data_IF_432519496182
#
_entry.id   IF_432519496182
#
_cell.length_a   1.000
_cell.length_b   1.000
_cell.length_c   1.000
_cell.angle_alpha   90.00
_cell.angle_beta   90.00
_cell.angle_gamma   90.00
#
_symmetry.space_group_name_H-M   'P 1'
#
loop_
_entity.id
_entity.type
_entity.pdbx_description
1 polymer ?
#
# COMPACT_ATOMS: atom_id res chain seq x y z
N UNK A 1 -17.55 16.62 -7.08
CA UNK A 1 -16.84 17.73 -6.38
C UNK A 1 -15.40 17.55 -6.81
N UNK A 2 -15.29 18.56 -8.07
CA UNK A 2 -13.39 18.49 -8.48
C UNK A 2 -12.89 19.48 -7.65
N UNK A 3 -11.49 18.80 -7.62
CA UNK A 3 -10.52 19.62 -6.83
C UNK A 3 -10.19 20.78 -7.52
N UNK A 4 -9.87 21.93 -6.57
CA UNK A 4 -9.63 23.18 -6.88
C UNK A 4 -8.27 23.05 -8.14
N UNK A 5 -8.10 23.75 -9.50
CA UNK A 5 -6.40 23.95 -9.58
C UNK A 5 -4.93 24.51 -8.72
N UNK A 6 -5.35 25.07 -7.61
CA UNK A 6 -4.17 25.21 -7.00
C UNK A 6 -3.91 24.20 -5.31
N UNK A 7 -5.36 23.34 -5.53
CA UNK A 7 -4.89 21.95 -4.73
C UNK A 7 -4.33 21.03 -5.02
N UNK A 8 -4.66 20.69 -6.88
CA UNK A 8 -3.34 19.99 -7.67
C UNK A 8 -2.31 20.16 -7.80
N UNK A 9 -1.87 21.71 -8.27
CA UNK A 9 -0.74 21.83 -8.73
C UNK A 9 -0.23 21.88 -6.80
N UNK A 10 -0.55 21.97 -5.48
CA UNK A 10 -0.16 21.80 -4.18
C UNK A 10 0.41 20.65 -4.04
N UNK A 11 -0.67 19.59 -4.28
CA UNK A 11 -0.39 18.01 -4.37
C UNK A 11 0.62 17.00 -4.98
N UNK A 12 0.54 18.22 -6.47
CA UNK A 12 1.56 17.75 -7.18
C UNK A 12 3.37 18.18 -6.99
N UNK A 13 3.05 19.18 -5.96
CA UNK A 13 4.12 19.99 -5.33
C UNK A 13 4.81 19.12 -4.26
N UNK A 14 4.05 18.57 -3.31
CA UNK A 14 4.17 18.16 -2.32
C UNK A 14 4.80 16.97 -2.88
N UNK A 15 4.00 15.96 -3.70
CA UNK A 15 4.42 14.69 -4.09
C UNK A 15 5.87 15.03 -4.72
N UNK A 16 6.34 15.93 -5.25
CA UNK A 16 7.69 16.16 -5.94
C UNK A 16 8.73 16.41 -5.05
N UNK A 17 8.56 17.41 -3.92
CA UNK A 17 9.03 17.41 -3.05
C UNK A 17 9.38 15.98 -1.67
N UNK A 18 8.30 15.67 -1.88
CA UNK A 18 8.92 14.31 -1.23
C UNK A 18 9.74 12.76 -1.72
N UNK A 19 8.83 13.26 -3.06
CA UNK A 19 10.24 12.45 -4.08
C UNK A 19 11.78 13.03 -4.16
N UNK A 20 12.87 12.04 -3.25
CA UNK A 20 14.06 12.66 -3.55
C UNK A 20 14.72 11.92 -4.96
N UNK A 21 14.14 11.28 -5.87
CA UNK A 21 14.86 10.61 -7.34
C UNK A 21 13.77 11.05 -8.51
N UNK A 22 13.98 12.66 -8.46
CA UNK A 22 12.98 12.76 -9.56
C UNK A 22 13.68 12.64 -11.32
N UNK A 23 13.10 12.38 -12.19
CA UNK A 23 13.89 12.76 -13.36
C UNK A 23 13.68 14.40 -14.10
N UNK A 24 14.17 14.65 -15.08
CA UNK A 24 14.64 15.74 -15.23
C UNK A 24 13.40 16.72 -15.42
N UNK A 25 12.28 16.34 -15.91
CA UNK A 25 11.11 16.38 -16.24
C UNK A 25 10.39 16.96 -14.63
N UNK A 26 10.73 15.84 -13.75
CA UNK A 26 10.00 16.07 -12.41
C UNK A 26 10.37 17.62 -12.04
N UNK A 27 11.79 17.27 -11.90
CA UNK A 27 12.50 18.58 -11.02
C UNK A 27 12.41 20.17 -11.59
N UNK A 28 11.99 20.41 -13.14
CA UNK A 28 12.01 21.69 -13.74
C UNK A 28 10.43 21.47 -13.23
N UNK A 29 9.83 20.95 -13.19
CA UNK A 29 8.17 21.06 -12.50
C UNK A 29 8.31 21.88 -11.39
N UNK A 30 9.01 20.91 -10.46
CA UNK A 30 9.15 21.08 -9.00
C UNK A 30 9.64 22.08 -8.72
N UNK A 31 10.99 22.92 -9.57
CA UNK A 31 11.13 24.17 -9.60
C UNK A 31 10.28 25.02 -9.56
N UNK A 32 9.24 24.52 -10.74
CA UNK A 32 8.26 25.82 -11.18
C UNK A 32 6.79 25.75 -10.26
N UNK A 33 7.02 24.82 -9.51
CA UNK A 33 6.36 24.63 -8.32
C UNK A 33 6.79 25.34 -6.63
N UNK A 34 7.89 25.43 -6.72
CA UNK A 34 8.52 25.92 -5.74
C UNK A 34 8.91 27.83 -6.31
N UNK A 35 9.16 27.96 -6.88
CA UNK A 35 9.27 29.10 -7.25
C UNK A 35 7.59 30.17 -6.95
N UNK A 36 6.62 29.11 -7.57
CA UNK A 36 5.23 29.77 -7.25
C UNK A 36 4.79 29.91 -5.92
N UNK A 37 5.05 28.34 -5.04
CA UNK A 37 4.38 27.70 -3.52
C UNK A 37 6.01 28.38 -2.73
N UNK A 38 6.77 27.96 -3.03
CA UNK A 38 7.89 27.68 -1.79
C UNK A 38 7.89 29.07 -1.08
N UNK A 39 7.66 30.32 -1.35
CA UNK A 39 7.35 31.31 -0.39
C UNK A 39 6.28 31.32 0.98
N UNK A 40 5.51 30.72 0.21
CA UNK A 40 3.70 30.38 1.26
C UNK A 40 4.24 28.88 2.00
N UNK A 41 4.84 28.17 1.94
CA UNK A 41 4.94 26.78 2.10
C UNK A 41 6.24 26.82 3.63
N UNK A 42 7.25 28.06 3.16
CA UNK A 42 8.18 28.34 4.15
C UNK A 42 7.42 29.54 5.23
N UNK A 43 6.65 30.21 4.88
CA UNK A 43 5.77 30.99 5.73
C UNK A 43 4.80 30.04 6.85
N UNK A 44 4.79 29.07 5.95
CA UNK A 44 3.60 28.03 6.82
C UNK A 44 3.28 26.90 6.23
N UNK A 45 4.35 26.19 6.29
CA UNK A 45 4.43 24.22 6.31
C UNK A 45 3.28 23.53 6.34
N UNK A 46 2.34 23.90 6.89
CA UNK A 46 1.53 23.22 7.14
C UNK A 46 0.52 23.29 5.88
N UNK A 47 0.72 24.37 4.73
CA UNK A 47 0.11 24.19 3.61
C UNK A 47 0.07 23.13 2.96
N UNK A 48 1.73 22.65 2.73
CA UNK A 48 1.83 21.47 2.16
C UNK A 48 1.71 19.95 3.00
N UNK A 49 1.97 20.49 4.31
CA UNK A 49 2.01 18.93 5.32
C UNK A 49 0.50 18.38 5.67
N UNK A 50 -0.48 19.47 5.43
CA UNK A 50 -2.06 19.23 5.80
C UNK A 50 -2.72 18.59 3.98
N UNK A 51 -2.00 19.04 3.01
CA UNK A 51 -1.93 18.10 1.75
C UNK A 51 -1.45 16.36 2.17
N UNK A 52 -3.05 15.94 2.24
CA UNK A 52 -2.68 14.60 1.99
C UNK A 52 -2.28 14.03 0.55
N UNK A 53 -0.80 13.96 0.37
CA UNK A 53 0.02 13.42 -0.60
C UNK A 53 -0.53 11.89 -0.87
N UNK A 54 -0.98 11.51 -2.26
CA UNK A 54 -1.40 10.31 -2.23
C UNK A 54 -2.25 9.36 -0.73
N UNK A 55 -2.76 8.25 -1.27
CA UNK A 55 -3.47 7.59 -0.23
C UNK A 55 -2.50 6.95 0.37
N UNK A 56 -1.73 7.18 1.45
CA UNK A 56 -0.81 6.72 2.83
C UNK A 56 -1.58 5.70 3.06
N UNK A 57 -1.16 4.61 3.15
CA UNK A 57 -1.87 3.25 3.08
C UNK A 57 -1.14 2.60 4.52
N UNK A 58 -1.92 2.75 5.02
CA UNK A 58 -1.44 1.70 6.75
C UNK A 58 -2.17 0.30 6.41
N UNK A 59 -1.05 -0.68 7.01
CA UNK A 59 -1.61 -2.15 6.86
C UNK A 59 -0.91 -2.72 8.38
N UNK A 60 -1.86 -2.82 8.70
CA UNK A 60 -1.86 -3.49 10.00
C UNK A 60 -1.76 -5.10 9.86
N UNK A 61 -0.83 -5.74 10.61
CA UNK A 61 -0.06 -6.89 10.37
C UNK A 61 -0.02 -7.91 10.96
N UNK A 62 -0.40 -9.00 11.32
CA UNK A 62 -0.38 -10.47 11.80
C UNK A 62 0.77 -10.98 11.81
N UNK A 63 1.89 -11.01 12.08
CA UNK A 63 3.24 -11.61 11.70
C UNK A 63 3.85 -12.34 12.82
N UNK A 64 4.58 -13.30 12.92
CA UNK A 64 4.95 -14.35 13.90
C UNK A 64 6.48 -13.89 14.21
N UNK A 65 6.38 -13.57 15.86
CA UNK A 65 7.65 -12.98 16.58
C UNK A 65 9.15 -12.82 15.32
N UNK A 66 9.47 -14.18 15.40
CA UNK A 66 10.45 -14.52 14.17
C UNK A 66 11.20 -13.55 13.10
N UNK A 67 9.23 -13.62 12.24
CA UNK A 67 9.37 -13.11 11.19
C UNK A 67 9.02 -11.80 11.17
N UNK A 68 8.67 -11.42 11.70
CA UNK A 68 8.33 -10.07 12.25
C UNK A 68 9.87 -9.09 12.36
N UNK A 69 10.74 -9.50 13.60
CA UNK A 69 11.74 -8.62 13.51
C UNK A 69 12.79 -8.21 12.27
N UNK A 70 12.61 -9.39 11.34
CA UNK A 70 13.60 -9.35 10.07
C UNK A 70 12.47 -8.48 8.88
N UNK A 71 11.34 -8.49 8.92
CA UNK A 71 10.22 -7.64 8.12
C UNK A 71 10.60 -6.30 8.69
N UNK A 72 10.52 -6.06 10.00
CA UNK A 72 10.56 -4.47 10.93
C UNK A 72 12.21 -3.88 10.03
N UNK A 73 12.97 -5.11 10.20
CA UNK A 73 14.16 -4.40 9.66
C UNK A 73 14.53 -4.07 8.11
N UNK A 74 13.63 -4.59 7.36
CA UNK A 74 14.31 -4.68 6.11
C UNK A 74 12.95 -3.34 5.73
N UNK A 75 11.83 -3.28 6.34
CA UNK A 75 10.76 -2.07 6.50
C UNK A 75 12.15 -0.79 6.74
N UNK A 76 12.51 -0.68 7.49
CA UNK A 76 13.25 0.46 8.34
C UNK A 76 14.33 0.81 7.28
N UNK A 77 15.03 -0.54 6.73
CA UNK A 77 16.10 -0.06 5.56
C UNK A 77 15.60 0.56 4.51
N UNK A 78 14.12 0.21 3.95
CA UNK A 78 13.75 0.52 2.72
C UNK A 78 13.23 1.68 2.44
N UNK A 79 12.76 1.92 3.63
CA UNK A 79 11.70 3.21 3.89
C UNK A 79 12.61 4.48 4.66
N UNK A 80 13.11 3.84 5.45
CA UNK A 80 13.63 4.94 6.41
C UNK A 80 13.29 5.03 8.12
N UNK A 81 11.83 4.45 7.92
CA UNK A 81 10.58 4.71 8.63
C UNK A 81 10.69 3.72 9.90
N UNK A 82 9.93 3.77 10.87
CA UNK A 82 9.51 2.51 11.81
C UNK A 82 8.55 2.16 11.48
N UNK A 83 8.54 0.74 12.10
CA UNK A 83 7.32 0.05 12.52
C UNK A 83 6.03 0.45 13.39
N UNK A 84 5.17 1.11 13.06
CA UNK A 84 4.08 1.56 14.58
C UNK A 84 3.75 0.06 15.02
N UNK A 85 3.77 0.57 16.71
CA UNK A 85 2.30 -0.30 17.29
C UNK A 85 1.13 0.07 17.47
N UNK A 86 0.72 -0.29 17.08
CA UNK A 86 -0.91 0.28 17.26
C UNK A 86 -1.62 -1.14 17.42
N UNK A 87 -2.39 -1.16 18.84
CA UNK A 87 -3.31 -2.05 19.73
C UNK A 87 -2.38 -3.16 19.81
N UNK A 88 -1.30 -3.39 19.67
CA UNK A 88 -0.15 -4.39 20.05
C UNK A 88 0.00 -5.45 18.72
N UNK A 89 -0.63 -4.54 17.59
CA UNK A 89 -0.03 -5.49 16.01
C UNK A 89 1.27 -4.77 15.55
N UNK A 90 1.77 -4.92 14.97
CA UNK A 90 2.64 -3.83 13.81
C UNK A 90 2.18 -3.30 12.73
N UNK A 91 2.23 -2.35 12.60
CA UNK A 91 1.88 -1.20 11.32
C UNK A 91 2.86 -0.89 10.65
N UNK A 92 2.63 -0.87 9.32
CA UNK A 92 3.19 -0.59 8.40
C UNK A 92 2.79 0.51 6.96
N UNK A 93 3.19 1.33 7.40
CA UNK A 93 2.90 2.91 6.60
C UNK A 93 3.60 2.86 5.14
N UNK A 94 2.85 3.02 3.87
CA UNK A 94 3.23 2.98 2.59
C UNK A 94 2.66 4.32 1.80
N UNK A 95 3.78 4.74 0.76
CA UNK A 95 3.17 5.91 0.09
C UNK A 95 2.07 6.04 -0.87
N UNK A 96 1.38 4.63 -1.19
CA UNK A 96 0.77 3.86 -2.04
C UNK A 96 0.48 2.23 -1.96
N UNK A 97 -0.64 1.74 -2.38
CA UNK A 97 -0.75 0.06 -2.55
C UNK A 97 0.10 -0.74 -2.65
N UNK A 98 0.96 0.22 -4.27
CA UNK A 98 1.59 -0.48 -4.85
C UNK A 98 2.89 -0.82 -4.32
N UNK A 99 3.57 0.56 -3.66
CA UNK A 99 4.42 -0.52 -2.81
C UNK A 99 4.59 -0.78 -1.57
N UNK A 100 3.48 -0.89 -0.27
CA UNK A 100 3.08 -2.00 -0.22
C UNK A 100 2.98 -3.52 -0.43
N UNK A 101 1.94 -3.55 -1.92
CA UNK A 101 2.46 -4.64 -2.54
C UNK A 101 3.44 -5.20 -2.43
N UNK A 102 4.70 -4.27 -3.14
CA UNK A 102 5.98 -4.74 -3.54
C UNK A 102 6.58 -5.14 -2.48
N UNK A 103 6.91 -4.48 -1.45
CA UNK A 103 7.53 -4.67 -0.03
C UNK A 103 7.04 -6.04 0.48
N UNK A 104 5.99 -6.59 0.45
CA UNK A 104 5.21 -7.91 1.31
C UNK A 104 5.87 -8.91 0.28
N UNK A 105 5.62 -8.70 -1.14
CA UNK A 105 6.11 -9.37 -1.89
C UNK A 105 7.73 -10.21 -2.22
N UNK A 106 8.30 -9.15 -1.46
CA UNK A 106 9.45 -9.30 -1.88
C UNK A 106 9.65 -10.34 -0.35
N UNK A 107 9.00 -9.57 1.01
CA UNK A 107 9.02 -10.78 2.13
C UNK A 107 8.54 -12.06 2.11
N UNK A 108 7.53 -12.63 1.21
CA UNK A 108 7.36 -13.49 1.08
C UNK A 108 8.28 -14.30 -0.06
N UNK A 109 8.96 -13.45 -1.20
CA UNK A 109 10.00 -14.49 -1.71
C UNK A 109 10.93 -14.43 -0.75
N UNK A 110 11.15 -14.47 0.29
CA UNK A 110 12.47 -14.40 1.24
C UNK A 110 11.90 -15.90 2.38
N UNK A 111 10.55 -15.94 1.86
CA UNK A 111 9.91 -17.52 2.63
C UNK A 111 9.15 -17.00 4.15
N UNK A 112 8.53 -15.74 4.04
CA UNK A 112 8.63 -15.24 5.41
C UNK A 112 6.61 -15.11 5.58
N UNK A 113 6.06 -16.52 6.45
CA UNK A 113 4.77 -15.99 6.69
C UNK A 113 4.10 -14.37 6.91
N UNK A 114 3.19 -13.76 6.25
CA UNK A 114 2.20 -12.62 7.38
C UNK A 114 1.26 -12.60 6.49
N UNK A 115 0.30 -12.32 7.27
CA UNK A 115 -0.99 -11.32 6.63
C UNK A 115 -0.82 -9.84 6.94
N UNK A 116 -1.36 -9.34 6.29
CA UNK A 116 -1.29 -7.60 6.42
C UNK A 116 -2.83 -7.32 5.59
N UNK A 117 -3.59 -6.54 6.83
CA UNK A 117 -4.74 -5.92 6.13
C UNK A 117 -5.11 -4.44 6.46
N UNK A 118 -5.29 -3.84 5.65
CA UNK A 118 -5.70 -1.74 5.17
C UNK A 118 -7.72 -2.60 5.53
N UNK A 119 -8.04 -2.06 6.25
CA UNK A 119 -9.63 -1.92 6.67
C UNK A 119 -9.94 -0.70 5.61
N UNK A 120 -9.31 0.22 5.64
CA UNK A 120 -9.89 1.37 4.44
C UNK A 120 -10.33 1.05 3.05
N UNK A 121 -9.12 0.78 2.75
CA UNK A 121 -9.30 -0.09 1.58
C UNK A 121 -9.90 -1.64 1.32
N UNK A 122 -10.23 -2.16 1.61
CA UNK A 122 -10.27 -3.66 1.93
C UNK A 122 -9.49 -4.98 1.56
N UNK A 123 -8.25 -4.21 1.27
CA UNK A 123 -7.19 -4.65 1.28
C UNK A 123 -6.22 -5.73 2.05
N UNK A 124 -6.11 -7.12 1.72
CA UNK A 124 -5.69 -8.03 2.19
C UNK A 124 -4.21 -8.54 1.43
N UNK A 125 -3.27 -9.13 2.13
CA UNK A 125 -2.17 -9.36 1.50
C UNK A 125 -1.44 -10.84 2.39
N UNK A 126 -1.92 -12.02 1.95
CA UNK A 126 -1.00 -13.08 2.96
C UNK A 126 -0.11 -13.83 2.25
N UNK A 127 0.83 -14.57 3.36
CA UNK A 127 1.99 -15.06 2.61
C UNK A 127 2.20 -16.02 3.84
N UNK A 128 2.34 -17.79 3.64
CA UNK A 128 2.49 -18.43 4.30
C UNK A 128 3.98 -19.17 4.21
N UNK A 129 4.75 -18.37 3.36
CA UNK A 129 6.20 -18.59 3.57
C UNK A 129 6.24 -19.57 2.11
N UNK A 130 5.32 -19.50 1.39
CA UNK A 130 5.79 -20.18 -0.01
C UNK A 130 5.05 -19.15 -0.85
N UNK A 131 3.72 -18.99 -0.99
CA UNK A 131 2.73 -18.69 -1.90
C UNK A 131 2.31 -16.78 -1.57
N UNK A 132 2.78 -15.93 -2.48
CA UNK A 132 2.12 -14.87 -2.12
C UNK A 132 0.76 -14.56 -2.70
N UNK A 133 -0.49 -13.97 -1.79
CA UNK A 133 -1.53 -13.46 -2.46
C UNK A 133 -2.13 -12.28 -2.23
N UNK A 134 -2.64 -11.56 -2.94
CA UNK A 134 -3.62 -10.07 -2.22
C UNK A 134 -4.90 -10.17 -2.75
N UNK A 135 -5.94 -9.26 -2.14
CA UNK A 135 -7.27 -9.29 -2.81
C UNK A 135 -7.87 -8.80 -1.59
N UNK A 136 -9.19 -8.94 -1.80
CA UNK A 136 -10.20 -8.41 -0.58
C UNK A 136 -9.67 -9.05 0.35
N UNK A 137 -9.93 -9.21 1.85
CA UNK A 137 -10.27 -9.68 3.09
C UNK A 137 -10.92 -10.90 3.19
N UNK A 138 -12.21 -10.57 2.42
CA UNK A 138 -13.00 -12.09 2.11
C UNK A 138 -12.31 -13.08 1.17
N UNK A 139 -11.61 -12.94 -0.34
CA UNK A 139 -11.09 -13.27 -0.54
C UNK A 139 -9.77 -14.23 -0.82
N UNK A 140 -9.27 -13.54 0.53
CA UNK A 140 -8.06 -14.13 1.16
C UNK A 140 -8.37 -15.18 1.72
N UNK A 141 -9.72 -15.10 2.65
CA UNK A 141 -10.07 -15.91 3.93
C UNK A 141 -10.74 -17.01 2.99
N UNK A 142 -11.28 -16.88 1.77
CA UNK A 142 -11.99 -17.91 0.97
C UNK A 142 -10.66 -19.15 0.06
N UNK A 143 -9.50 -18.16 0.47
CA UNK A 143 -8.14 -18.87 -1.02
C UNK A 143 -7.45 -20.24 0.71
N UNK A 144 -7.30 -19.34 1.97
CA UNK A 144 -6.73 -20.36 3.16
C UNK A 144 -7.89 -21.63 3.14
N UNK A 145 -8.49 -21.07 3.08
CA UNK A 145 -10.03 -22.54 2.99
C UNK A 145 -9.92 -23.52 1.80
N UNK A 146 -9.79 -22.93 0.92
CA UNK A 146 -9.25 -23.78 -0.37
C UNK A 146 -8.82 -23.39 -1.56
N UNK A 147 -7.30 -23.54 -1.23
CA UNK A 147 -6.39 -22.92 -2.12
C UNK A 147 -6.50 -23.64 -3.78
N UNK A 148 -6.73 -24.41 -4.19
CA UNK A 148 -6.75 -25.21 -4.95
C UNK A 148 -8.25 -24.56 -6.05
N UNK A 149 -8.93 -23.57 -5.41
CA UNK A 149 -9.98 -23.24 -6.22
C UNK A 149 -9.72 -21.89 -6.66
N UNK A 150 -8.42 -21.54 -6.33
CA UNK A 150 -8.06 -19.67 -7.12
C UNK A 150 -6.73 -20.20 -8.14
N UNK A 151 -6.48 -19.50 -8.67
CA UNK A 151 -5.39 -18.88 -9.83
C UNK A 151 -4.36 -18.22 -9.20
N UNK A 152 -3.45 -17.33 -8.60
CA UNK A 152 -2.40 -16.94 -8.23
C UNK A 152 -1.82 -16.24 -9.54
N UNK A 153 -2.26 -15.05 -9.80
CA UNK A 153 -1.73 -13.51 -10.88
C UNK A 153 -0.35 -13.68 -10.49
N UNK A 154 0.59 -13.03 -10.78
CA UNK A 154 1.83 -12.63 -11.26
C UNK A 154 2.29 -11.86 -10.13
N UNK A 155 1.15 -10.47 -9.70
CA UNK A 155 1.34 -9.96 -8.48
C UNK A 155 0.68 -10.45 -7.48
N UNK A 156 0.29 -11.60 -7.41
CA UNK A 156 -0.30 -12.12 -5.65
C UNK A 156 -1.87 -11.93 -6.20
N UNK A 157 -2.12 -11.61 -6.98
CA UNK A 157 -3.94 -11.24 -7.51
C UNK A 157 -4.67 -12.48 -7.39
N UNK A 158 -5.26 -12.57 -6.68
CA UNK A 158 -6.21 -14.10 -6.72
C UNK A 158 -7.48 -13.98 -7.73
N UNK A 159 -7.85 -14.90 -8.34
CA UNK A 159 -8.75 -15.12 -9.58
C UNK A 159 -9.20 -16.32 -9.55
N UNK A 160 -10.48 -16.47 -8.89
CA UNK A 160 -11.48 -17.88 -8.63
C UNK A 160 -11.37 -18.81 -9.86
N UNK A 161 -10.88 -19.74 -9.86
CA UNK A 161 -10.86 -20.62 -11.01
C UNK A 161 -12.56 -21.27 -11.77
N UNK A 162 -13.36 -21.22 -10.68
CA UNK A 162 -14.77 -21.43 -10.98
C UNK A 162 -15.68 -20.01 -11.05
N UNK A 163 -16.07 -19.92 -11.55
CA UNK A 163 -17.06 -18.67 -11.25
C UNK A 163 -18.13 -18.97 -10.02
N UNK A 164 -18.15 -17.62 -9.14
CA UNK A 164 -19.24 -18.17 -7.95
C UNK A 164 -20.77 -18.59 -8.94
N UNK A 165 -20.88 -20.00 -8.21
CA UNK A 165 -22.55 -20.35 -9.00
C UNK A 165 -22.82 -19.27 -8.71
N UNK A 166 -23.75 -18.48 -9.79
CA UNK A 166 -25.38 -17.33 -9.83
C UNK A 166 -26.16 -19.00 -9.61
N UNK A 167 -26.35 -18.18 -8.76
CA UNK A 167 -27.82 -19.24 -8.01
C UNK A 167 -28.81 -19.69 -8.75
N UNK A 168 -29.01 -20.89 -9.03
CA UNK A 168 -30.60 -21.93 -8.74
C UNK A 168 -31.66 -20.71 -9.56
N UNK A 169 -31.35 -20.99 -11.20
CA UNK A 169 -32.75 -20.81 -11.65
C UNK A 169 -33.75 -20.80 -10.99
N UNK A 170 -34.88 -19.87 -10.95
CA UNK A 170 -36.23 -20.10 -9.97
C UNK A 170 -37.19 -20.74 -11.03
N UNK A 171 -37.60 -22.25 -10.69
CA UNK A 171 -38.11 -22.83 -11.34
C UNK A 171 -39.55 -22.27 -11.67
N UNK A 172 -40.01 -21.51 -12.34
CA UNK A 172 -41.92 -21.26 -12.38
C UNK A 172 -42.19 -22.57 -13.32
#
# INVERSE_FOLDING_TARGET
MGKSKQQQELEHFTLLHENHKRTAEEEEIYKQLLDKYGAQVLKDPSVINKIKTSDNVDYGAQIKADALKSISQDYETETREKVQQIEGRPHFAFSNKEEAITFFAKQAQKGRPFEAYNKSLDHCMYSDGKNFVQGTKAEVEAYKKNPDNYDIGVQGGLTPKTAPEEGIKPTF
#
